data_IF_117972473575
#
_entry.id   IF_117972473575
#
_cell.length_a   1.000
_cell.length_b   1.000
_cell.length_c   1.000
_cell.angle_alpha   90.00
_cell.angle_beta   90.00
_cell.angle_gamma   90.00
#
_symmetry.space_group_name_H-M   'P 1'
#
loop_
_entity.id
_entity.type
_entity.pdbx_description
1 polymer ?
#
# COMPACT_ATOMS: atom_id res chain seq x y z
N UNK A 1 15.49 20.05 -7.35
CA UNK A 1 14.30 19.58 -6.86
C UNK A 1 14.16 18.70 -5.23
N UNK A 2 13.85 18.62 -4.65
CA UNK A 2 14.13 17.60 -3.57
C UNK A 2 13.59 16.25 -3.72
N UNK A 3 14.31 15.18 -3.69
CA UNK A 3 13.80 14.03 -4.29
C UNK A 3 13.75 13.09 -3.23
N UNK A 4 13.42 13.69 -1.99
CA UNK A 4 12.66 13.22 -0.53
C UNK A 4 11.54 12.87 0.18
N UNK A 5 11.22 11.64 0.51
CA UNK A 5 9.80 11.70 1.85
C UNK A 5 10.85 12.06 3.21
N UNK A 6 10.37 12.54 3.64
CA UNK A 6 10.57 13.11 5.17
C UNK A 6 9.82 12.99 5.90
N UNK A 7 9.90 12.01 7.17
CA UNK A 7 9.24 11.64 8.47
C UNK A 7 9.62 12.54 9.41
N UNK A 8 8.53 13.13 10.14
CA UNK A 8 9.03 14.71 11.61
C UNK A 8 7.81 14.01 12.25
N UNK A 9 9.18 14.05 13.66
CA UNK A 9 8.08 13.95 15.05
C UNK A 9 8.01 15.36 15.39
N UNK A 10 6.29 15.93 15.54
CA UNK A 10 6.22 17.14 16.09
C UNK A 10 6.59 17.68 17.16
N UNK A 11 7.23 16.67 17.99
CA UNK A 11 7.70 16.95 19.38
C UNK A 11 9.60 17.09 19.28
N UNK A 12 9.78 16.70 18.45
CA UNK A 12 11.34 16.89 18.62
C UNK A 12 11.58 17.15 16.60
N UNK A 13 11.68 18.57 16.70
CA UNK A 13 11.86 19.03 15.07
C UNK A 13 13.33 19.34 14.79
N UNK A 14 14.45 19.00 15.74
CA UNK A 14 15.77 18.75 15.19
C UNK A 14 16.22 17.99 14.06
N UNK A 15 15.87 17.15 13.86
CA UNK A 15 15.87 16.58 12.52
C UNK A 15 14.64 15.09 12.22
N UNK A 16 14.48 14.88 10.75
CA UNK A 16 13.67 13.56 10.35
C UNK A 16 13.86 12.36 11.21
N UNK A 17 12.50 12.24 11.50
CA UNK A 17 12.76 10.62 11.88
C UNK A 17 13.03 9.37 11.20
N UNK A 18 12.45 9.64 10.07
CA UNK A 18 12.95 8.98 8.93
C UNK A 18 13.14 9.73 7.18
N UNK A 19 13.47 9.08 6.60
CA UNK A 19 13.41 9.96 5.32
C UNK A 19 13.77 8.65 4.61
N UNK A 20 13.61 8.36 3.09
CA UNK A 20 13.03 7.72 1.44
C UNK A 20 13.51 8.58 0.45
N UNK A 21 14.59 8.04 0.20
CA UNK A 21 15.32 9.22 -1.24
C UNK A 21 14.82 8.66 -2.44
N UNK A 22 14.69 9.48 -3.07
CA UNK A 22 13.76 8.58 -4.55
C UNK A 22 14.67 9.07 -5.62
N UNK A 23 14.40 8.17 -6.95
CA UNK A 23 15.50 8.42 -8.01
C UNK A 23 14.79 9.95 -8.63
N UNK A 24 13.88 10.10 -8.71
CA UNK A 24 12.81 11.31 -9.26
C UNK A 24 12.11 12.25 -8.16
N UNK A 25 11.91 13.21 -8.51
CA UNK A 25 10.42 14.38 -7.50
C UNK A 25 9.27 13.42 -7.08
N UNK A 26 8.70 13.43 -6.13
CA UNK A 26 7.81 13.35 -5.72
C UNK A 26 6.85 14.37 -5.77
N UNK A 27 5.84 14.23 -6.84
CA UNK A 27 4.68 15.43 -7.36
C UNK A 27 3.73 15.09 -6.37
N UNK A 28 3.06 14.50 -5.33
CA UNK A 28 1.71 14.09 -5.20
C UNK A 28 1.93 13.23 -3.39
N UNK A 29 1.26 14.13 -2.31
CA UNK A 29 1.51 13.13 -1.29
C UNK A 29 0.52 13.03 -0.37
N UNK A 30 -0.43 12.00 0.05
CA UNK A 30 -1.58 11.80 0.75
C UNK A 30 -1.13 10.98 2.05
N UNK A 31 -1.55 11.41 3.65
CA UNK A 31 -1.58 9.99 4.89
C UNK A 31 -3.13 9.47 4.40
N UNK A 32 -3.06 8.56 4.88
CA UNK A 32 -4.93 7.93 5.08
C UNK A 32 -5.24 8.35 5.88
N UNK A 33 -6.75 8.55 6.06
CA UNK A 33 -7.47 9.41 7.00
C UNK A 33 -6.93 8.79 8.62
N UNK A 34 -6.95 7.25 8.65
CA UNK A 34 -6.71 6.56 10.03
C UNK A 34 -5.50 6.66 10.41
N UNK A 35 -4.25 7.34 9.43
CA UNK A 35 -2.64 7.85 9.52
C UNK A 35 -1.92 6.49 9.46
N UNK A 36 -2.51 5.54 9.10
CA UNK A 36 -1.64 4.23 9.13
C UNK A 36 -1.14 3.92 7.67
N UNK A 37 -0.91 4.77 7.00
CA UNK A 37 -0.18 4.88 5.55
C UNK A 37 -0.36 6.18 4.56
N UNK A 38 0.85 6.40 3.86
CA UNK A 38 1.38 7.44 3.02
C UNK A 38 1.25 7.04 1.58
N UNK A 39 0.61 7.62 0.48
CA UNK A 39 0.86 7.54 -0.80
C UNK A 39 1.60 8.18 -1.23
N UNK A 40 2.52 8.45 -1.72
CA UNK A 40 3.31 8.94 -2.78
C UNK A 40 3.45 9.11 -4.19
N UNK A 41 2.89 9.60 -4.92
CA UNK A 41 3.57 9.76 -6.73
C UNK A 41 4.52 10.60 -6.76
N UNK A 42 5.31 9.69 -7.69
CA UNK A 42 6.56 10.28 -8.33
C UNK A 42 7.14 10.64 -10.22
N UNK A 43 7.71 11.10 -10.45
CA UNK A 43 7.95 11.98 -11.03
C UNK A 43 8.14 10.45 -12.20
N UNK A 44 8.21 9.43 -12.25
CA UNK A 44 8.88 8.09 -13.25
C UNK A 44 7.72 7.13 -12.81
N UNK A 45 6.46 7.85 -12.53
CA UNK A 45 5.01 7.42 -12.99
C UNK A 45 4.59 6.19 -12.06
N UNK A 46 5.31 6.25 -10.92
CA UNK A 46 5.02 5.53 -9.99
C UNK A 46 4.06 6.08 -8.90
N UNK A 47 3.29 5.18 -8.26
CA UNK A 47 2.83 5.11 -7.26
C UNK A 47 2.82 4.45 -6.38
N UNK A 48 4.01 4.70 -4.69
CA UNK A 48 3.86 4.29 -3.67
C UNK A 48 3.56 4.37 -2.49
N UNK A 49 2.59 3.25 -1.55
CA UNK A 49 2.01 3.17 -0.76
C UNK A 49 3.05 2.76 0.58
N UNK A 50 3.21 3.40 1.59
CA UNK A 50 3.94 3.00 2.90
C UNK A 50 3.13 3.33 4.04
N UNK A 51 3.40 2.08 4.77
CA UNK A 51 2.60 1.62 6.31
C UNK A 51 3.42 3.56 7.05
N UNK A 52 2.81 3.66 7.76
CA UNK A 52 3.33 4.69 8.80
C UNK A 52 3.07 4.10 10.21
N UNK A 53 4.28 4.62 11.29
CA UNK A 53 5.24 5.01 10.91
C UNK A 53 7.12 4.43 10.55
N UNK A 54 6.43 3.56 9.94
CA UNK A 54 7.56 2.28 9.76
C UNK A 54 8.47 2.76 8.57
N UNK A 55 7.37 3.57 7.40
CA UNK A 55 7.83 3.59 5.95
C UNK A 55 8.03 2.35 5.17
N UNK A 56 7.58 1.36 5.86
CA UNK A 56 7.76 0.10 4.87
C UNK A 56 6.76 0.09 3.51
N UNK A 57 7.71 -0.21 2.30
CA UNK A 57 6.80 -0.14 1.06
C UNK A 57 6.12 -1.16 1.21
N UNK A 58 4.40 -1.08 1.22
CA UNK A 58 3.81 -2.02 0.91
C UNK A 58 2.95 -2.62 -0.55
N UNK A 59 2.92 -1.69 -1.37
CA UNK A 59 2.67 -1.43 -2.75
C UNK A 59 3.37 -0.59 -3.42
N UNK A 60 3.63 -0.87 -5.03
CA UNK A 60 3.78 -0.13 -5.90
C UNK A 60 3.51 0.03 -7.20
N UNK A 61 2.79 0.94 -7.79
CA UNK A 61 1.97 0.63 -8.68
C UNK A 61 2.88 1.58 -9.25
N UNK A 62 2.65 1.03 -11.17
CA UNK A 62 3.14 2.13 -11.77
C UNK A 62 2.24 2.15 -12.85
N UNK A 63 2.01 3.50 -13.66
CA UNK A 63 1.04 3.67 -14.77
C UNK A 63 2.62 4.45 -15.80
N UNK A 64 2.42 3.81 -16.60
CA UNK A 64 3.30 4.32 -18.02
C UNK A 64 2.83 5.29 -18.68
N UNK A 65 1.68 6.04 -18.30
CA UNK A 65 0.95 7.34 -18.83
C UNK A 65 1.06 8.14 -17.74
N UNK A 66 2.31 9.03 -17.87
CA UNK A 66 2.62 10.75 -17.09
C UNK A 66 2.71 10.59 -15.68
N UNK A 67 2.93 11.90 -14.85
CA UNK A 67 2.96 12.31 -13.46
C UNK A 67 2.02 11.86 -12.88
N UNK A 68 1.81 11.61 -11.57
CA UNK A 68 0.62 11.63 -10.98
C UNK A 68 0.63 12.96 -10.39
N UNK A 69 -0.51 13.91 -10.06
CA UNK A 69 -1.06 15.36 -9.86
C UNK A 69 -1.71 15.17 -8.57
N UNK A 70 -2.60 14.31 -8.44
CA UNK A 70 -3.13 14.18 -7.36
C UNK A 70 -3.97 12.81 -7.00
N UNK A 71 -3.10 12.64 -5.25
CA UNK A 71 -3.78 11.05 -4.69
C UNK A 71 -4.68 11.95 -3.71
N UNK A 72 -6.25 10.73 -3.40
CA UNK A 72 -7.14 10.99 -2.38
C UNK A 72 -7.34 9.27 -2.01
N UNK A 73 -7.48 9.29 -0.55
CA UNK A 73 -7.83 7.97 0.00
C UNK A 73 -9.51 8.23 -0.02
N UNK A 74 -10.21 7.00 -0.33
CA UNK A 74 -11.54 6.81 0.22
C UNK A 74 -11.91 7.03 1.91
N UNK A 75 -12.63 7.29 2.05
CA UNK A 75 -12.87 7.84 3.54
C UNK A 75 -12.93 6.50 4.73
N UNK A 76 -13.00 5.31 4.15
CA UNK A 76 -13.08 4.65 4.73
C UNK A 76 -11.29 3.54 4.43
N UNK A 77 -10.55 4.21 4.20
CA UNK A 77 -8.90 4.41 3.77
C UNK A 77 -8.77 2.99 3.78
N UNK A 78 -9.71 1.92 3.10
CA UNK A 78 -9.29 0.73 1.89
C UNK A 78 -8.30 1.09 0.32
N UNK A 79 -9.42 2.24 0.41
CA UNK A 79 -8.89 2.49 -1.28
C UNK A 79 -8.62 3.56 -1.43
N UNK A 80 -7.46 4.39 -2.39
CA UNK A 80 -7.17 5.09 -2.83
C UNK A 80 -7.23 5.28 -4.43
N UNK A 81 -7.63 7.06 -4.66
CA UNK A 81 -7.61 7.14 -6.22
C UNK A 81 -6.59 8.02 -6.19
N UNK A 82 -6.15 8.00 -7.69
CA UNK A 82 -5.33 9.03 -8.09
C UNK A 82 -5.90 9.29 -9.39
N UNK A 83 -5.56 10.90 -10.16
CA UNK A 83 -5.64 11.14 -11.32
C UNK A 83 -4.26 11.27 -12.19
N UNK A 84 -4.93 10.51 -13.65
CA UNK A 84 -3.52 10.77 -14.50
C UNK A 84 -3.61 12.23 -15.44
N UNK A 85 -2.55 12.45 -15.54
CA UNK A 85 -2.47 14.07 -16.38
C UNK A 85 -3.05 13.59 -17.60
N UNK A 86 -3.70 14.91 -18.26
CA UNK A 86 -4.17 14.63 -20.00
C UNK A 86 -4.60 13.42 -20.03
N UNK A 87 -5.11 12.46 -19.58
CA UNK A 87 -5.86 11.10 -19.87
C UNK A 87 -7.47 11.33 -19.69
N UNK A 88 -7.74 12.13 -18.72
CA UNK A 88 -9.29 11.91 -17.99
C UNK A 88 -9.75 11.03 -17.33
N UNK A 89 -8.68 10.07 -16.88
CA UNK A 89 -8.83 8.87 -15.79
C UNK A 89 -8.82 9.43 -14.45
N UNK A 90 -9.59 8.34 -13.98
CA UNK A 90 -9.30 8.35 -12.61
C UNK A 90 -9.01 6.48 -11.96
N UNK A 91 -8.07 6.77 -11.67
CA UNK A 91 -7.93 5.05 -11.35
C UNK A 91 -7.61 5.24 -9.94
N UNK A 92 -8.43 4.12 -9.61
CA UNK A 92 -9.15 3.39 -8.23
C UNK A 92 -8.46 2.00 -7.84
N UNK A 93 -7.05 2.29 -6.83
CA UNK A 93 -6.69 0.97 -6.61
C UNK A 93 -6.81 0.75 -4.84
N UNK A 94 -7.18 -0.63 -4.06
CA UNK A 94 -7.10 -1.16 -3.40
C UNK A 94 -5.29 -1.52 -2.59
N UNK A 95 -4.97 -0.39 -1.67
CA UNK A 95 -4.02 -1.38 -1.33
C UNK A 95 -3.64 -2.23 -0.52
N UNK A 96 -2.73 -3.17 -0.07
CA UNK A 96 -2.70 -3.94 0.87
C UNK A 96 -3.14 -3.65 2.12
N UNK A 97 -3.13 -4.65 3.06
CA UNK A 97 -4.31 -4.24 4.73
C UNK A 97 -2.39 -4.11 5.66
N UNK A 98 -1.47 -4.60 5.09
CA UNK A 98 -0.32 -5.03 6.25
C UNK A 98 0.87 -5.21 5.50
N UNK A 99 1.73 -5.62 5.93
CA UNK A 99 3.69 -5.68 5.63
C UNK A 99 3.57 -6.82 5.13
N UNK A 100 4.52 -6.68 3.67
CA UNK A 100 4.54 -8.13 2.78
C UNK A 100 4.93 -9.34 3.53
N UNK A 101 5.48 -9.82 4.81
CA UNK A 101 5.56 -10.66 5.71
C UNK A 101 4.14 -11.07 6.32
N UNK A 102 3.43 -10.26 6.62
CA UNK A 102 1.92 -10.45 7.27
C UNK A 102 1.02 -11.16 6.53
N UNK A 103 0.94 -10.80 4.87
CA UNK A 103 0.57 -11.25 3.69
C UNK A 103 0.51 -12.50 3.77
N UNK A 104 2.18 -12.79 3.45
CA UNK A 104 2.50 -14.09 3.04
C UNK A 104 2.04 -15.01 4.22
N UNK A 105 2.43 -14.69 6.10
CA UNK A 105 1.48 -15.49 6.74
C UNK A 105 0.05 -15.67 6.85
N UNK A 106 -0.67 -14.67 6.12
CA UNK A 106 -1.98 -15.18 5.96
C UNK A 106 -2.30 -15.56 5.36
N UNK A 107 -1.61 -15.78 3.63
CA UNK A 107 -1.97 -16.65 3.17
C UNK A 107 -1.61 -17.92 2.94
N UNK A 108 -0.61 -18.20 3.90
CA UNK A 108 -0.22 -19.36 4.11
C UNK A 108 -1.32 -19.96 5.32
N UNK A 109 -1.94 -19.27 6.34
CA UNK A 109 -2.24 -19.90 7.12
C UNK A 109 -3.91 -20.31 6.73
N UNK A 110 -4.49 -19.16 5.27
CA UNK A 110 -5.41 -19.64 4.69
C UNK A 110 -5.78 -20.97 3.77
N UNK A 111 -4.24 -20.53 3.46
CA UNK A 111 -4.46 -22.92 2.68
C UNK A 111 -4.44 -24.03 3.55
N UNK A 112 -3.54 -23.22 4.55
CA UNK A 112 -3.53 -24.85 5.55
C UNK A 112 -5.19 -25.05 6.45
N UNK A 113 -5.99 -23.71 6.53
CA UNK A 113 -7.14 -24.06 6.83
C UNK A 113 -8.25 -24.99 6.04
N UNK A 114 -7.67 -24.55 4.63
CA UNK A 114 -8.68 -24.77 3.51
C UNK A 114 -8.13 -26.36 3.17
N UNK A 115 -6.60 -26.62 3.62
CA UNK A 115 -6.14 -28.30 3.44
C UNK A 115 -6.81 -28.80 4.69
N UNK A 116 -7.22 -28.40 5.69
CA UNK A 116 -7.39 -29.25 7.07
C UNK A 116 -9.13 -29.58 7.01
N UNK A 117 -9.76 -28.23 6.17
CA UNK A 117 -11.48 -28.77 5.91
C UNK A 117 -11.41 -29.73 4.60
N UNK A 118 -10.56 -29.95 3.57
CA UNK A 118 -10.87 -30.62 2.64
C UNK A 118 -10.25 -32.00 3.36
N UNK A 119 -9.31 -32.34 4.54
CA UNK A 119 -9.27 -33.93 4.89
C UNK A 119 -10.35 -33.86 5.49
N UNK A 120 -10.94 -33.19 6.23
CA UNK A 120 -11.79 -32.93 7.00
C UNK A 120 -13.37 -34.08 6.58
N UNK A 121 -14.01 -33.07 5.53
CA UNK A 121 -15.39 -33.42 4.33
C UNK A 121 -14.50 -34.84 3.62
N UNK A 122 -13.29 -35.28 3.60
CA UNK A 122 -12.70 -36.45 2.94
C UNK A 122 -13.16 -37.68 3.71
N UNK A 123 -12.90 -37.24 5.15
CA UNK A 123 -12.76 -38.29 6.41
C UNK A 123 -14.30 -38.28 6.43
N UNK A 124 -14.77 -37.16 6.47
CA UNK A 124 -16.39 -37.60 6.62
C UNK A 124 -17.18 -38.73 5.79
N UNK A 125 -17.15 -38.08 4.38
CA UNK A 125 -17.26 -38.96 3.49
C UNK A 125 -17.01 -40.41 3.37
N UNK A 126 -15.90 -40.95 3.77
CA UNK A 126 -15.55 -42.47 4.11
C UNK A 126 -16.19 -42.56 4.88
N UNK A 127 -16.80 -42.45 6.30
CA UNK A 127 -17.46 -43.03 6.94
C UNK A 127 -19.04 -43.27 6.51
N UNK A 128 -19.24 -42.69 5.53
CA UNK A 128 -20.79 -43.02 5.22
C UNK A 128 -20.64 -44.50 4.15
N UNK A 129 -19.18 -44.58 3.80
CA UNK A 129 -19.35 -45.75 3.08
C UNK A 129 -19.29 -47.04 4.08
#
# INVERSE_FOLDING_TARGET
MDSQLLLWDPQHLSAPVKRIVYDHPPTSLRVSRDGSKVAVGTYDSFLRVYLLPSLECIASYVDLQMVIPHITWRSTHDCLAYNVFQMGKTVVLKPPTGSKQQQQQQLDQQQQDLQQQSQQQERQQLMYY
#
